data_IF_508648961000
#
_entry.id   IF_508648961000
#
_cell.length_a   1.000
_cell.length_b   1.000
_cell.length_c   1.000
_cell.angle_alpha   90.00
_cell.angle_beta   90.00
_cell.angle_gamma   90.00
#
_symmetry.space_group_name_H-M   'P 1'
#
loop_
_entity.id
_entity.type
_entity.pdbx_description
1 polymer ?
#
# COMPACT_ATOMS: atom_id res chain seq x y z
N UNK A 1 -5.27 -5.30 -3.12
CA UNK A 1 -4.47 -5.00 -3.29
C UNK A 1 -3.47 -3.37 -2.41
N UNK A 2 -2.20 -3.76 -1.82
CA UNK A 2 -1.77 -2.31 -1.48
C UNK A 2 -0.89 -1.55 -2.06
N UNK A 3 -1.01 -0.16 -1.90
CA UNK A 3 -0.30 0.82 -2.83
C UNK A 3 0.12 1.19 -1.13
N UNK A 4 2.03 1.47 -1.41
CA UNK A 4 2.65 2.63 -0.80
C UNK A 4 2.74 3.88 -1.36
N UNK A 5 2.34 5.14 -0.87
CA UNK A 5 2.53 6.26 -1.01
C UNK A 5 2.46 7.41 0.18
N UNK A 6 3.56 8.21 -0.55
CA UNK A 6 3.84 9.38 0.56
C UNK A 6 2.70 10.81 0.19
N UNK A 7 2.59 11.05 -1.00
CA UNK A 7 1.46 12.02 -1.32
C UNK A 7 0.49 11.85 -1.76
N UNK A 8 0.01 10.55 -2.02
CA UNK A 8 -1.40 10.17 -2.33
C UNK A 8 -1.64 9.87 -3.69
N UNK A 9 -0.69 10.26 -4.25
CA UNK A 9 -1.08 9.96 -6.07
C UNK A 9 -0.84 8.68 -6.62
N UNK A 10 -0.14 7.71 -5.87
CA UNK A 10 -0.10 6.03 -6.29
C UNK A 10 -1.54 5.64 -6.04
N UNK A 11 -2.40 6.01 -5.27
CA UNK A 11 -3.20 5.32 -4.37
C UNK A 11 -4.42 6.26 -5.37
N UNK A 12 -4.54 7.97 -5.60
CA UNK A 12 -5.39 8.51 -6.43
C UNK A 12 -5.99 7.54 -7.97
N UNK A 13 -4.13 7.38 -8.67
CA UNK A 13 -4.54 6.72 -9.51
C UNK A 13 -4.74 5.41 -9.79
N UNK A 14 -4.58 4.11 -8.68
CA UNK A 14 -5.44 3.30 -8.37
C UNK A 14 -6.93 3.36 -8.25
N UNK A 15 -7.21 4.33 -7.63
CA UNK A 15 -8.44 4.77 -7.68
C UNK A 15 -9.25 4.82 -8.56
N UNK A 16 -8.82 5.41 -9.15
CA UNK A 16 -9.20 6.36 -10.81
C UNK A 16 -9.57 5.36 -12.07
N UNK A 17 -8.95 4.03 -11.89
CA UNK A 17 -9.00 2.46 -12.43
C UNK A 17 -10.31 1.81 -12.40
N UNK A 18 -10.92 2.23 -11.07
CA UNK A 18 -12.15 1.81 -10.66
C UNK A 18 -12.44 0.34 -10.83
N UNK A 19 -11.18 -0.93 -10.75
CA UNK A 19 -10.95 -1.86 -10.42
C UNK A 19 -11.88 -2.42 -9.50
N UNK A 20 -13.03 -3.23 -10.21
CA UNK A 20 -14.12 -4.12 -8.86
C UNK A 20 -13.80 -5.47 -8.51
N UNK A 21 -14.22 -5.49 -7.27
CA UNK A 21 -14.04 -6.47 -6.65
C UNK A 21 -12.78 -6.62 -5.89
N UNK A 22 -11.45 -5.59 -5.83
CA UNK A 22 -10.06 -5.50 -5.70
C UNK A 22 -10.42 -3.96 -4.32
N UNK A 23 -9.71 -4.57 -3.26
CA UNK A 23 -9.91 -3.50 -2.36
C UNK A 23 -8.37 -2.84 -2.23
N UNK A 24 -8.05 -1.09 -2.54
CA UNK A 24 -7.22 -0.85 -2.18
C UNK A 24 -6.68 -0.57 -0.88
N UNK A 25 -5.81 -0.61 0.02
CA UNK A 25 -5.18 -0.57 1.01
C UNK A 25 -3.93 0.41 0.65
N UNK A 26 -4.01 1.41 0.71
CA UNK A 26 -3.25 2.62 0.95
C UNK A 26 -2.26 2.66 2.43
N UNK A 27 -0.97 3.10 2.02
CA UNK A 27 -0.69 3.14 3.50
C UNK A 27 0.48 4.81 3.40
N UNK A 28 0.39 5.52 3.87
CA UNK A 28 1.07 6.84 4.14
C UNK A 28 1.73 7.04 5.74
N UNK A 29 2.44 7.94 5.79
CA UNK A 29 3.13 8.56 6.70
C UNK A 29 2.85 9.46 7.13
N UNK A 30 2.00 10.65 6.53
CA UNK A 30 1.21 11.59 6.53
C UNK A 30 -0.75 11.38 7.04
N UNK A 31 -1.00 11.89 8.19
CA UNK A 31 -2.26 12.10 8.49
C UNK A 31 -3.00 12.90 7.42
N UNK A 32 -2.59 13.87 7.03
CA UNK A 32 -2.94 14.80 5.63
C UNK A 32 -3.22 13.63 4.76
N UNK A 33 -2.00 13.15 4.12
CA UNK A 33 -3.05 12.03 3.21
C UNK A 33 -3.62 11.47 3.02
N UNK A 34 -3.45 10.85 4.37
CA UNK A 34 -4.52 9.52 5.10
C UNK A 34 -5.97 10.14 4.70
N UNK A 35 -6.27 11.58 5.72
CA UNK A 35 -7.67 12.38 5.10
C UNK A 35 -7.98 12.37 4.02
N UNK A 36 -7.07 12.67 2.91
CA UNK A 36 -7.64 13.10 1.42
C UNK A 36 -7.67 11.34 0.80
N UNK A 37 -7.36 10.72 1.24
CA UNK A 37 -7.39 9.10 0.69
C UNK A 37 -8.98 8.71 0.91
N UNK A 38 -9.28 9.14 2.19
CA UNK A 38 -10.67 9.05 3.07
C UNK A 38 -11.88 9.10 1.65
N UNK A 39 -11.47 10.25 0.97
CA UNK A 39 -12.63 10.70 0.46
C UNK A 39 -12.79 9.52 -0.72
N UNK A 40 -11.28 8.72 -1.37
CA UNK A 40 -11.17 8.32 -2.86
C UNK A 40 -12.13 6.74 -2.39
N UNK A 41 -13.19 6.86 -3.81
CA UNK A 41 -13.83 5.50 -3.61
C UNK A 41 -12.82 4.06 -3.99
N UNK A 42 -13.00 3.09 -2.63
CA UNK A 42 -12.29 1.59 -2.72
C UNK A 42 -11.36 1.52 -2.26
N UNK A 43 -10.74 3.34 -1.32
CA UNK A 43 -9.33 3.03 -0.59
C UNK A 43 -9.65 2.82 0.95
N UNK A 44 -8.49 2.45 1.25
CA UNK A 44 -8.79 2.19 2.84
C UNK A 44 -7.53 2.49 2.77
N UNK A 45 -7.52 3.84 3.49
CA UNK A 45 -6.50 4.12 4.07
C UNK A 45 -5.45 4.05 5.33
N UNK A 46 -4.20 3.65 5.52
CA UNK A 46 -3.94 3.66 6.59
C UNK A 46 -2.07 4.52 6.50
N UNK A 47 -1.96 4.94 8.22
CA UNK A 47 -0.57 5.31 8.45
C UNK A 47 0.53 4.55 8.68
N UNK A 48 1.47 4.56 8.70
CA UNK A 48 2.60 4.06 8.48
C UNK A 48 3.77 4.29 8.45
N UNK A 49 4.68 4.43 9.37
CA UNK A 49 6.16 5.17 9.08
C UNK A 49 6.79 4.07 8.02
N UNK A 50 7.42 4.87 7.37
CA UNK A 50 8.09 4.54 6.51
C UNK A 50 9.60 4.28 7.02
N UNK A 51 10.47 2.99 6.55
CA UNK A 51 11.35 2.65 7.11
C UNK A 51 12.55 3.50 5.76
N UNK A 52 13.65 3.48 6.06
CA UNK A 52 14.96 4.10 4.95
C UNK A 52 15.12 2.44 3.97
N UNK A 53 14.88 1.36 4.19
CA UNK A 53 14.57 0.53 3.74
C UNK A 53 13.17 -0.37 3.19
N UNK A 54 13.31 0.10 1.86
CA UNK A 54 11.85 -0.20 1.02
C UNK A 54 10.92 -1.30 1.76
N UNK A 55 11.77 -2.24 1.75
CA UNK A 55 11.21 -3.84 2.19
C UNK A 55 10.81 -4.45 3.42
N UNK A 56 11.87 -3.40 4.10
CA UNK A 56 11.05 -3.17 5.82
C UNK A 56 9.25 -2.24 6.01
N UNK A 57 9.58 -1.56 4.95
CA UNK A 57 8.32 -0.66 4.70
C UNK A 57 7.56 -1.31 4.19
N UNK A 58 7.13 -2.66 3.22
CA UNK A 58 6.32 -3.62 3.07
C UNK A 58 5.91 -4.23 3.58
N UNK A 59 7.03 -5.03 4.23
CA UNK A 59 6.71 -6.10 5.14
C UNK A 59 5.96 -5.38 6.46
N UNK A 60 6.21 -4.33 6.80
CA UNK A 60 5.65 -3.34 8.10
C UNK A 60 4.06 -3.46 7.40
N UNK A 61 3.85 -3.05 6.35
CA UNK A 61 2.63 -2.85 5.41
C UNK A 61 1.84 -3.63 5.65
N UNK A 62 2.31 -5.03 4.66
CA UNK A 62 1.97 -6.40 4.84
C UNK A 62 1.37 -6.93 6.27
N UNK A 63 2.34 -6.80 7.92
CA UNK A 63 1.77 -7.58 8.67
C UNK A 63 0.62 -6.70 9.21
N UNK A 64 0.66 -5.14 9.29
CA UNK A 64 -0.70 -3.96 9.56
C UNK A 64 -1.74 -5.18 8.54
N UNK A 65 -1.75 -4.85 7.41
CA UNK A 65 -2.68 -5.32 6.37
C UNK A 65 -3.44 -6.31 7.23
N UNK A 66 -2.76 -7.92 7.14
CA UNK A 66 -2.89 -8.90 7.54
C UNK A 66 -3.86 -8.79 8.93
N UNK A 67 -3.32 -8.16 10.28
CA UNK A 67 -4.10 -7.83 10.78
C UNK A 67 -5.13 -7.05 11.11
N UNK A 68 -5.30 -5.94 10.38
CA UNK A 68 -6.43 -5.22 10.58
C UNK A 68 -7.64 -5.53 9.82
N UNK A 69 -7.37 -6.71 8.84
CA UNK A 69 -8.44 -6.84 7.93
C UNK A 69 -8.78 -8.26 8.39
N UNK A 70 -7.72 -9.35 8.76
CA UNK A 70 -8.26 -10.33 9.27
C UNK A 70 -8.10 -11.06 8.47
N UNK A 71 -7.30 -11.54 7.39
CA UNK A 71 -6.64 -11.97 6.36
C UNK A 71 -6.04 -13.06 6.38
N UNK A 72 -6.26 -14.13 5.59
CA UNK A 72 -5.87 -15.64 5.56
C UNK A 72 -4.15 -14.93 5.41
N UNK A 73 -3.33 -16.12 5.74
CA UNK A 73 -2.35 -16.47 5.27
C UNK A 73 -2.46 -16.88 4.25
N UNK A 74 -0.81 -16.50 3.10
CA UNK A 74 -1.11 -17.85 2.05
C UNK A 74 -1.94 -16.97 0.33
N UNK A 75 -2.59 -15.70 1.19
CA UNK A 75 -3.75 -15.25 0.18
C UNK A 75 -1.93 -14.32 -0.92
N UNK A 76 -2.45 -14.16 -2.06
CA UNK A 76 -1.57 -13.28 -2.91
C UNK A 76 -2.01 -11.88 -2.64
N UNK A 77 -0.94 -10.85 -2.74
CA UNK A 77 -1.46 -9.72 -2.15
C UNK A 77 -0.71 -8.66 -4.06
N UNK A 78 -1.42 -7.63 -4.55
CA UNK A 78 -0.59 -6.81 -5.55
C UNK A 78 0.09 -6.08 -4.42
N UNK A 79 1.57 -5.13 -4.77
CA UNK A 79 2.10 -4.46 -3.92
C UNK A 79 2.48 -3.27 -5.26
N UNK A 80 2.12 -2.27 -4.73
CA UNK A 80 2.32 -1.05 -6.04
C UNK A 80 3.38 0.13 -4.79
N UNK A 81 4.55 0.20 -5.44
CA UNK A 81 5.33 1.47 -4.72
C UNK A 81 6.13 2.07 -5.43
N UNK A 82 6.40 3.22 -4.59
CA UNK A 82 7.26 3.86 -5.47
C UNK A 82 8.52 3.61 -4.72
N UNK A 83 9.56 3.39 -5.42
CA UNK A 83 10.76 2.43 -4.33
C UNK A 83 11.93 3.68 -4.98
N UNK A 84 12.57 4.41 -3.90
CA UNK A 84 14.27 5.08 -4.23
C UNK A 84 15.04 4.13 -4.59
N UNK A 85 15.41 4.14 -5.82
CA UNK A 85 16.82 3.36 -6.25
C UNK A 85 17.94 4.39 -6.73
N UNK A 86 18.93 3.37 -6.83
CA UNK A 86 19.87 4.67 -7.40
C UNK A 86 19.93 5.15 -8.84
N UNK A 87 18.93 5.09 -9.19
CA UNK A 87 18.77 6.20 -10.66
C UNK A 87 17.45 6.69 -10.55
N UNK A 88 16.69 7.21 -9.12
CA UNK A 88 15.75 7.72 -8.65
C UNK A 88 14.59 7.02 -8.27
N UNK A 89 13.23 7.58 -8.29
CA UNK A 89 11.94 7.40 -8.06
C UNK A 89 11.57 6.00 -9.01
N UNK A 90 11.80 4.72 -8.96
CA UNK A 90 11.30 3.55 -9.81
C UNK A 90 9.56 3.30 -9.43
N UNK A 91 8.36 3.23 -10.25
CA UNK A 91 7.47 2.61 -9.97
C UNK A 91 7.37 1.05 -10.12
N UNK A 92 7.22 0.79 -8.69
CA UNK A 92 7.60 -0.78 -9.22
C UNK A 92 6.08 -1.43 -8.96
N UNK A 93 5.57 -2.81 -9.18
CA UNK A 93 4.62 -3.92 -9.15
C UNK A 93 4.96 -5.18 -9.05
N UNK A 94 4.41 -5.30 -7.67
CA UNK A 94 5.12 -7.01 -6.94
C UNK A 94 4.16 -7.57 -6.49
N UNK A 95 4.12 -8.91 -6.74
CA UNK A 95 3.31 -9.84 -6.20
C UNK A 95 4.24 -10.83 -5.15
N UNK A 96 3.50 -10.36 -3.94
CA UNK A 96 3.73 -11.16 -2.66
C UNK A 96 2.85 -11.75 -2.01
N UNK A 97 3.08 -12.75 -1.40
CA UNK A 97 2.11 -13.96 -0.24
C UNK A 97 2.44 -13.36 1.02
N UNK A 98 1.11 -13.18 1.67
CA UNK A 98 0.57 -12.92 2.85
C UNK A 98 1.75 -13.21 3.82
N UNK A 99 2.64 -13.07 4.61
CA UNK A 99 3.20 -14.21 6.02
C UNK A 99 2.74 -14.95 6.20
N UNK A 100 3.05 -16.63 6.35
CA UNK A 100 2.75 -17.26 7.58
C UNK A 100 3.36 -17.04 8.92
N UNK A 101 2.57 -16.34 9.75
CA UNK A 101 3.16 -15.90 11.28
C UNK A 101 4.76 -14.94 11.29
#
# INVERSE_FOLDING_TARGET
MLVITRKGRGATKMANLRVRGIPIFAFTETEKTKSTLMLLRGVYPYLLKFDEDPEQTIQNALRMLKNKQDMPSGVSIVVVADIMTGEGYVNCLQIRTLPEE
#
